data_IF_439895063314
#
_entry.id   IF_439895063314
#
_cell.length_a   1.000
_cell.length_b   1.000
_cell.length_c   1.000
_cell.angle_alpha   90.00
_cell.angle_beta   90.00
_cell.angle_gamma   90.00
#
_symmetry.space_group_name_H-M   'P 1'
#
loop_
_entity.id
_entity.type
_entity.pdbx_description
1 polymer ?
#
# COMPACT_ATOMS: atom_id res chain seq x y z
N UNK A 1 11.86 5.64 5.78
CA UNK A 1 10.95 4.66 6.99
C UNK A 1 11.04 3.15 6.73
N UNK A 2 10.38 2.42 7.42
CA UNK A 2 9.82 0.85 7.61
C UNK A 2 9.21 0.62 8.46
N UNK A 3 8.56 -0.72 8.08
CA UNK A 3 7.48 -1.53 9.32
C UNK A 3 8.32 -2.54 9.50
N UNK A 4 7.80 -3.43 10.65
CA UNK A 4 8.19 -4.91 11.09
C UNK A 4 6.87 -5.73 11.00
N UNK A 5 6.96 -6.31 10.00
CA UNK A 5 5.71 -7.53 10.00
C UNK A 5 5.92 -8.53 10.15
N UNK A 6 5.65 -9.26 10.69
CA UNK A 6 5.68 -11.13 11.19
C UNK A 6 7.40 -11.36 11.25
N UNK A 7 7.84 -10.56 12.00
CA UNK A 7 9.74 -10.11 12.51
C UNK A 7 10.51 -9.75 11.00
N UNK A 8 9.48 -9.51 9.90
CA UNK A 8 10.54 -9.22 8.99
C UNK A 8 10.18 -7.12 8.39
N UNK A 9 11.74 -6.92 8.71
CA UNK A 9 11.64 -5.14 8.46
C UNK A 9 11.67 -5.13 6.74
N UNK A 10 10.51 -4.24 6.38
CA UNK A 10 9.93 -3.88 5.24
C UNK A 10 9.72 -2.56 5.11
N UNK A 11 10.74 -2.34 3.80
CA UNK A 11 10.95 -0.14 3.88
C UNK A 11 9.60 -0.51 3.22
N UNK A 12 9.35 1.31 3.72
CA UNK A 12 8.24 2.18 3.04
C UNK A 12 8.81 2.95 2.77
N UNK A 13 8.09 3.56 1.67
CA UNK A 13 8.66 4.46 0.39
C UNK A 13 7.46 5.72 0.41
N UNK A 14 7.52 6.58 0.47
CA UNK A 14 6.75 7.45 0.51
C UNK A 14 6.40 8.32 -0.85
N UNK A 15 5.26 8.13 -1.07
CA UNK A 15 5.44 8.80 -2.93
C UNK A 15 4.72 10.21 -2.33
N UNK A 16 5.11 11.51 -2.71
CA UNK A 16 4.68 12.70 -2.85
C UNK A 16 4.14 13.57 -4.07
N UNK A 17 4.78 13.42 -5.12
CA UNK A 17 3.99 13.95 -6.00
C UNK A 17 3.13 12.79 -6.85
N UNK A 18 2.76 13.36 -7.73
CA UNK A 18 1.63 12.78 -8.59
C UNK A 18 2.43 11.78 -9.86
N UNK A 19 3.69 12.46 -10.39
CA UNK A 19 4.12 11.99 -11.33
C UNK A 19 4.77 10.06 -10.25
N UNK A 20 5.26 10.64 -9.10
CA UNK A 20 6.19 9.66 -8.14
C UNK A 20 4.66 8.31 -7.68
N UNK A 21 3.45 8.81 -7.55
CA UNK A 21 2.38 8.23 -7.67
C UNK A 21 1.83 7.18 -9.16
N UNK A 22 2.34 7.78 -10.32
CA UNK A 22 1.87 6.82 -11.20
C UNK A 22 2.80 6.21 -11.68
N UNK A 23 3.92 6.76 -11.14
CA UNK A 23 5.12 5.90 -11.20
C UNK A 23 5.57 4.65 -10.99
N UNK A 24 4.87 4.62 -9.47
CA UNK A 24 5.30 3.49 -8.43
C UNK A 24 5.47 1.93 -8.12
N UNK A 25 4.59 2.02 -9.05
CA UNK A 25 4.39 0.53 -9.33
C UNK A 25 3.88 -0.20 -10.63
N UNK A 26 3.62 0.91 -11.96
CA UNK A 26 3.62 1.25 -13.29
C UNK A 26 4.69 0.42 -13.93
N UNK A 27 4.35 -0.73 -15.23
CA UNK A 27 4.95 -1.73 -15.11
C UNK A 27 6.10 -2.58 -14.20
N UNK A 28 5.90 -2.46 -13.17
CA UNK A 28 6.66 -3.60 -12.63
C UNK A 28 6.24 -5.33 -12.91
N UNK A 29 6.85 -6.36 -13.33
CA UNK A 29 6.69 -7.22 -13.24
C UNK A 29 7.13 -8.51 -12.34
N UNK A 30 8.07 -7.93 -11.69
CA UNK A 30 8.54 -8.61 -10.37
C UNK A 30 7.63 -8.78 -9.55
N UNK A 31 7.14 -9.34 -8.17
CA UNK A 31 6.87 -8.98 -7.07
C UNK A 31 7.38 -8.30 -6.50
N UNK A 32 6.79 -6.81 -6.00
CA UNK A 32 7.29 -5.98 -4.99
C UNK A 32 7.69 -6.49 -3.39
N UNK A 33 9.07 -5.62 -2.93
CA UNK A 33 9.19 -6.40 -1.48
C UNK A 33 9.35 -4.97 -0.63
N UNK A 34 8.65 -3.91 -1.33
CA UNK A 34 8.83 -2.73 -0.24
C UNK A 34 7.32 -2.40 -0.34
N UNK A 35 7.08 -1.72 0.54
CA UNK A 35 5.37 -0.68 0.78
C UNK A 35 5.86 0.88 0.05
N UNK A 36 4.37 0.58 -0.94
CA UNK A 36 4.24 2.11 -1.40
C UNK A 36 3.38 3.19 -0.69
N UNK A 37 3.79 4.16 0.06
CA UNK A 37 2.98 5.11 0.73
C UNK A 37 2.42 6.34 0.34
N UNK A 38 1.09 6.32 0.00
CA UNK A 38 0.49 7.46 -0.88
C UNK A 38 -0.16 8.30 0.48
N UNK A 39 -0.30 9.62 0.13
CA UNK A 39 -0.98 10.07 1.26
C UNK A 39 -1.75 10.99 0.87
N UNK A 40 -3.21 11.15 1.32
CA UNK A 40 -4.46 11.56 0.94
C UNK A 40 -4.91 11.42 -0.15
N UNK A 41 -4.96 10.08 -0.85
CA UNK A 41 -5.04 9.51 -1.83
C UNK A 41 -6.43 8.86 -2.04
N UNK A 42 -7.41 9.20 -2.31
CA UNK A 42 -8.86 8.75 -2.52
C UNK A 42 -9.08 7.33 -3.76
N UNK A 43 -8.23 7.26 -4.48
CA UNK A 43 -8.07 5.86 -5.38
C UNK A 43 -7.11 5.67 -5.70
N UNK A 44 -6.90 4.42 -6.20
CA UNK A 44 -5.43 3.47 -6.31
C UNK A 44 -5.90 2.71 -7.38
N UNK A 45 -5.08 3.22 -8.71
CA UNK A 45 -5.26 2.69 -10.23
C UNK A 45 -4.22 2.00 -10.06
N UNK A 46 -4.44 0.36 -10.63
CA UNK A 46 -3.70 -0.79 -10.89
C UNK A 46 -3.59 -0.87 -12.50
N UNK A 47 -4.25 0.30 -13.08
CA UNK A 47 -4.02 -0.04 -14.44
C UNK A 47 -1.94 0.07 -14.60
N UNK A 48 -2.41 -0.33 -15.88
CA UNK A 48 -0.92 -0.90 -16.42
C UNK A 48 0.55 -1.45 -15.10
N UNK A 49 -0.33 -1.98 -14.01
CA UNK A 49 0.58 -2.33 -13.15
C UNK A 49 0.31 -4.05 -13.97
N UNK A 50 1.96 -4.78 -13.74
CA UNK A 50 1.53 -5.88 -14.13
C UNK A 50 1.81 -7.37 -12.94
N UNK A 51 1.47 -6.94 -12.06
CA UNK A 51 1.53 -7.88 -10.93
C UNK A 51 -0.08 -6.96 -9.97
N UNK A 52 -0.45 -8.06 -8.85
CA UNK A 52 -1.74 -7.96 -7.95
C UNK A 52 -0.79 -7.29 -6.77
N UNK A 53 -1.59 -6.63 -5.88
CA UNK A 53 -0.87 -6.40 -4.81
C UNK A 53 -1.79 -6.46 -3.86
N UNK A 54 -1.99 -6.19 -2.84
CA UNK A 54 -2.39 -5.73 -1.10
C UNK A 54 -2.11 -4.43 -1.02
N UNK A 55 -3.67 -4.28 -0.14
CA UNK A 55 -3.73 -2.74 -0.02
C UNK A 55 -4.42 -2.60 1.16
N UNK A 56 -3.71 -1.33 2.15
CA UNK A 56 -3.90 -0.58 3.24
C UNK A 56 -4.34 0.41 3.33
N UNK A 57 -5.32 0.93 3.76
CA UNK A 57 -5.76 2.28 3.89
C UNK A 57 -5.67 2.59 5.39
N UNK A 58 -5.26 3.81 6.14
CA UNK A 58 -4.88 4.12 7.24
C UNK A 58 -5.56 5.69 7.44
N UNK A 59 -6.01 5.93 8.66
CA UNK A 59 -6.75 7.14 8.65
C UNK A 59 -5.33 8.23 9.32
N UNK A 60 -5.53 9.43 9.44
CA UNK A 60 -4.05 10.29 9.61
C UNK A 60 -3.33 10.02 10.67
N UNK A 61 -3.70 8.68 11.76
CA UNK A 61 -3.31 8.37 13.04
C UNK A 61 -2.56 7.04 13.03
N UNK A 62 -2.40 6.60 11.83
CA UNK A 62 -2.15 5.16 11.51
C UNK A 62 -2.91 4.06 11.75
N UNK A 63 -4.31 4.36 11.99
CA UNK A 63 -4.95 3.57 12.32
C UNK A 63 -5.53 2.73 11.10
N UNK A 64 -5.43 1.21 11.15
CA UNK A 64 -5.75 0.50 9.61
C UNK A 64 -7.23 0.68 9.82
N UNK A 65 -7.87 1.14 8.69
CA UNK A 65 -9.51 1.75 8.31
C UNK A 65 -10.13 0.36 7.03
N UNK A 66 -9.10 0.26 6.31
CA UNK A 66 -9.31 -0.65 5.54
C UNK A 66 -8.16 -1.54 4.60
N UNK A 67 -8.90 -2.83 4.61
CA UNK A 67 -7.28 -3.85 4.28
C UNK A 67 -8.58 -4.81 3.31
N UNK A 68 -7.30 -5.14 1.87
CA UNK A 68 -8.34 -5.36 0.26
C UNK A 68 -6.85 -6.70 0.28
N UNK A 69 -6.99 -7.48 0.36
CA UNK A 69 -6.13 -8.90 -0.32
C UNK A 69 -6.06 -8.51 -1.63
N UNK A 70 -4.89 -8.98 -2.75
CA UNK A 70 -5.02 -9.27 -3.79
C UNK A 70 -5.48 -8.60 -4.67
N UNK A 71 -5.22 -7.05 -4.68
CA UNK A 71 -6.21 -6.32 -5.63
C UNK A 71 -5.32 -6.47 -6.94
N UNK A 72 -6.78 -7.29 -7.83
CA UNK A 72 -6.00 -7.48 -9.60
C UNK A 72 -5.47 -6.28 -10.28
N UNK A 73 -4.33 -6.56 -11.21
CA UNK A 73 -3.58 -5.44 -11.78
C UNK A 73 -4.95 -5.24 -12.93
N UNK A 74 -4.65 -3.53 -13.61
CA UNK A 74 -5.67 -3.18 -14.90
C UNK A 74 -7.04 -2.80 -14.11
N UNK A 75 -6.75 -3.14 -12.50
CA UNK A 75 -7.84 -2.55 -11.84
C UNK A 75 -8.14 -1.03 -10.99
N UNK A 76 -9.16 -0.29 -10.72
CA UNK A 76 -9.36 0.65 -10.28
C UNK A 76 -10.34 0.56 -8.58
N UNK A 77 -9.21 0.90 -7.53
CA UNK A 77 -9.73 0.82 -6.12
C UNK A 77 -10.12 2.09 -5.84
N UNK A 78 -11.28 2.35 -5.15
CA UNK A 78 -12.28 3.83 -5.03
C UNK A 78 -12.10 3.64 -3.26
N UNK A 79 -11.59 4.40 -2.70
CA UNK A 79 -11.45 4.19 -1.01
C UNK A 79 -10.93 5.25 -0.57
N UNK A 80 -11.86 6.34 0.10
CA UNK A 80 -11.46 7.36 0.87
C UNK A 80 -10.69 7.46 1.98
N UNK A 81 -9.37 7.62 3.01
CA UNK A 81 -8.42 7.83 3.73
C UNK A 81 -7.44 8.56 3.60
N UNK A 82 -6.25 8.21 4.44
CA UNK A 82 -5.45 9.42 4.41
C UNK A 82 -4.16 9.20 4.09
N UNK A 83 -4.16 7.61 4.37
CA UNK A 83 -2.67 7.22 3.62
C UNK A 83 -3.38 5.80 2.71
N UNK A 84 -2.69 5.48 2.08
CA UNK A 84 -2.88 4.47 1.14
C UNK A 84 -1.44 3.74 0.82
N UNK A 85 -1.41 2.49 1.41
CA UNK A 85 -0.28 1.34 1.57
C UNK A 85 -0.98 0.70 -0.10
N UNK A 86 0.25 0.79 -0.87
CA UNK A 86 0.76 -0.50 -1.79
C UNK A 86 1.43 -1.68 -1.23
N UNK A 87 1.28 -2.64 -1.25
CA UNK A 87 1.99 -3.76 -0.38
C UNK A 87 2.58 -5.42 -1.36
N UNK A 88 3.24 -5.61 -0.65
CA UNK A 88 3.74 -7.21 -1.75
C UNK A 88 1.81 -7.79 -1.22
N UNK A 89 2.12 -8.92 -2.13
CA UNK A 89 1.28 -10.25 -1.50
C UNK A 89 1.40 -10.81 -0.11
N UNK A 90 0.10 -10.88 0.06
CA UNK A 90 0.22 -11.67 1.92
C UNK A 90 0.25 -11.11 2.95
N UNK A 91 1.20 -9.38 2.88
CA UNK A 91 0.82 -8.60 3.93
C UNK A 91 -0.26 -8.56 4.93
N UNK A 92 -1.48 -8.23 3.84
CA UNK A 92 -2.94 -8.37 4.36
C UNK A 92 -2.50 -9.10 5.73
N UNK A 93 -2.52 -10.34 5.25
CA UNK A 93 -2.81 -11.68 6.70
C UNK A 93 -2.20 -11.57 7.94
N UNK A 94 -1.30 -10.87 8.15
CA UNK A 94 -0.83 -9.90 9.01
C UNK A 94 -1.28 -8.89 9.77
N UNK A 95 -2.73 -8.41 9.05
CA UNK A 95 -2.81 -6.92 9.42
C UNK A 95 -4.24 -7.31 10.29
N UNK A 96 -5.06 -6.25 10.95
CA UNK A 96 -6.24 -6.43 10.87
C UNK A 96 -7.02 -5.28 11.07
N UNK A 97 -8.03 -4.67 10.57
CA UNK A 97 -8.77 -3.29 10.46
C UNK A 97 -8.96 -3.03 11.91
N UNK A 98 -9.02 -1.52 12.27
CA UNK A 98 -8.78 -1.27 14.07
C UNK A 98 -7.59 -1.29 14.81
N UNK A 99 -6.77 -1.62 13.72
CA UNK A 99 -5.11 -2.35 14.57
C UNK A 99 -4.35 -0.56 14.06
N UNK A 100 -3.16 -0.68 14.73
CA UNK A 100 -2.37 0.91 14.75
C UNK A 100 -1.15 0.24 13.63
N UNK A 101 -0.83 1.13 12.54
CA UNK A 101 0.27 0.44 11.77
C UNK A 101 1.74 1.21 12.15
N UNK A 102 2.26 0.04 12.15
CA UNK A 102 3.61 0.77 13.08
C UNK A 102 4.69 0.90 11.87
N UNK A 103 4.66 2.59 12.22
CA UNK A 103 6.01 3.03 11.24
C UNK A 103 7.21 3.38 11.92
N UNK A 104 8.43 3.43 11.54
CA UNK A 104 9.74 3.32 11.94
C UNK A 104 10.14 4.37 11.17
N UNK A 105 11.52 5.28 11.66
CA UNK A 105 11.85 6.00 10.62
C UNK A 105 13.53 5.68 10.73
#
# INVERSE_FOLDING_TARGET
MHTIINDKKIKIIPLTTFLSKSKGLMFRIKPIKKIYMFKKCSSIHTFFMLQNIDVCILDKNYKIVYLKENVKKNRVLIKKGYYTLEMPLGTCKCLKVGEFFSIKK
#
